data_IF_514338690812
#
_entry.id   IF_514338690812
#
_cell.length_a   1.000
_cell.length_b   1.000
_cell.length_c   1.000
_cell.angle_alpha   90.00
_cell.angle_beta   90.00
_cell.angle_gamma   90.00
#
_symmetry.space_group_name_H-M   'P 1'
#
loop_
_entity.id
_entity.type
_entity.pdbx_description
1 polymer ?
#
# COMPACT_ATOMS: atom_id res chain seq x y z
N UNK A 1 12.42 39.59 -15.25
CA UNK A 1 11.47 39.47 -14.16
C UNK A 1 10.74 38.24 -14.37
N UNK A 2 10.30 37.19 -13.73
CA UNK A 2 9.73 36.23 -14.25
C UNK A 2 8.83 35.80 -12.35
N UNK A 3 7.76 35.80 -12.69
CA UNK A 3 6.92 35.13 -11.08
C UNK A 3 7.06 33.54 -11.13
N UNK A 4 7.05 33.74 -9.64
CA UNK A 4 7.26 32.33 -9.69
C UNK A 4 5.72 31.09 -9.69
N UNK A 5 6.00 30.10 -10.00
CA UNK A 5 4.86 29.47 -10.03
C UNK A 5 3.98 29.13 -8.81
N UNK A 6 3.14 29.64 -8.43
CA UNK A 6 2.53 28.61 -7.11
C UNK A 6 1.93 27.44 -7.69
N UNK A 7 2.74 26.29 -7.31
CA UNK A 7 2.95 24.86 -7.25
C UNK A 7 1.22 25.06 -6.25
N UNK A 8 -0.04 25.02 -6.73
CA UNK A 8 -1.42 24.70 -6.05
C UNK A 8 -1.09 23.28 -5.51
N UNK A 9 -0.79 22.90 -4.17
CA UNK A 9 -1.54 21.91 -3.24
C UNK A 9 -2.40 21.78 -3.18
N UNK A 10 -3.09 20.93 -3.88
CA UNK A 10 -4.27 20.03 -3.86
C UNK A 10 -4.50 19.15 -2.85
N UNK A 11 -5.51 19.23 -1.78
CA UNK A 11 -5.46 18.17 -0.65
C UNK A 11 -6.47 17.56 -0.87
N UNK A 12 -5.66 16.14 -0.56
CA UNK A 12 -6.38 15.03 -0.94
C UNK A 12 -7.09 14.49 0.24
N UNK A 13 -8.47 14.03 0.36
CA UNK A 13 -8.93 13.65 1.04
C UNK A 13 -9.92 12.80 1.16
N UNK A 14 -9.97 11.52 2.26
CA UNK A 14 -9.95 10.24 1.96
C UNK A 14 -11.57 10.10 2.77
N UNK A 15 -12.64 9.75 2.59
CA UNK A 15 -14.20 9.30 3.70
C UNK A 15 -13.45 7.91 4.03
N UNK A 16 -15.02 7.54 5.34
CA UNK A 16 -15.03 6.40 6.20
C UNK A 16 -14.99 5.35 5.09
N UNK A 17 -15.55 5.47 3.84
CA UNK A 17 -15.77 4.08 3.34
C UNK A 17 -14.18 3.96 2.14
N UNK A 18 -13.57 4.94 2.08
CA UNK A 18 -12.25 4.47 1.47
C UNK A 18 -12.62 5.31 0.20
N UNK A 19 -13.39 6.05 -0.10
CA UNK A 19 -13.81 7.32 -1.36
C UNK A 19 -12.62 8.43 -0.93
N UNK A 20 -12.24 8.46 -2.17
CA UNK A 20 -11.13 9.78 -2.52
C UNK A 20 -11.32 10.89 -2.80
N UNK A 21 -11.22 12.07 -2.47
CA UNK A 21 -12.06 13.30 -2.58
C UNK A 21 -10.64 14.35 -3.30
N UNK A 22 -10.72 14.90 -4.38
CA UNK A 22 -9.77 15.78 -5.04
C UNK A 22 -10.47 16.94 -4.94
N UNK A 23 -10.74 17.81 -3.94
CA UNK A 23 -11.17 18.89 -3.55
C UNK A 23 -12.10 19.17 -2.30
N UNK A 24 -13.23 20.22 -2.14
CA UNK A 24 -13.67 20.38 -0.67
C UNK A 24 -13.91 19.67 -0.26
N UNK A 25 -13.97 18.73 0.98
CA UNK A 25 -14.46 17.70 1.58
C UNK A 25 -15.79 18.08 2.15
N UNK A 26 -16.78 17.50 2.43
CA UNK A 26 -18.07 17.90 3.24
C UNK A 26 -17.47 18.02 5.18
N UNK A 27 -18.01 19.59 5.37
CA UNK A 27 -17.55 19.88 6.68
C UNK A 27 -17.80 18.61 8.09
N UNK A 28 -18.55 18.18 8.02
CA UNK A 28 -18.50 16.91 9.42
C UNK A 28 -17.86 16.07 9.64
N UNK A 29 -16.88 15.26 8.66
CA UNK A 29 -16.18 14.33 8.62
C UNK A 29 -14.62 14.43 8.66
N UNK A 30 -13.83 13.87 10.18
CA UNK A 30 -12.65 13.85 10.62
C UNK A 30 -11.98 13.27 9.24
N UNK A 31 -11.26 14.53 8.38
CA UNK A 31 -10.49 14.62 7.37
C UNK A 31 -9.07 14.29 7.72
N UNK A 32 -8.89 12.66 6.75
CA UNK A 32 -7.30 12.61 7.16
C UNK A 32 -6.67 13.39 5.46
N UNK A 33 -5.77 14.25 6.02
CA UNK A 33 -4.71 14.56 4.83
C UNK A 33 -3.67 13.96 4.59
N UNK A 34 -3.70 13.54 3.04
CA UNK A 34 -2.61 12.80 2.52
C UNK A 34 -1.54 13.63 2.08
N UNK A 35 -0.17 13.83 2.03
CA UNK A 35 0.75 14.61 1.64
C UNK A 35 1.25 13.55 0.73
N UNK A 36 1.33 14.11 -0.98
CA UNK A 36 1.76 12.97 -1.66
C UNK A 36 0.59 13.23 -2.90
N UNK A 37 -0.41 14.25 -3.59
CA UNK A 37 -0.94 13.52 -4.42
C UNK A 37 -0.81 13.00 -6.08
N UNK A 38 0.51 13.23 -6.10
CA UNK A 38 1.12 12.30 -7.42
C UNK A 38 1.71 11.00 -6.83
N UNK A 39 2.02 10.21 -5.70
CA UNK A 39 1.52 8.73 -5.71
C UNK A 39 0.14 7.87 -5.68
N UNK A 40 -0.94 9.15 -4.91
CA UNK A 40 -2.58 8.73 -4.67
C UNK A 40 -3.18 8.02 -5.84
N UNK A 41 -2.81 9.33 -6.86
CA UNK A 41 -3.58 8.86 -8.31
C UNK A 41 -3.33 7.18 -9.22
N UNK A 42 -1.22 7.21 -8.95
CA UNK A 42 -0.71 6.36 -9.31
C UNK A 42 -1.37 5.06 -8.83
N UNK A 43 -0.92 4.89 -7.35
CA UNK A 43 -1.75 3.83 -6.14
C UNK A 43 -3.44 3.16 -6.94
N UNK A 44 -4.31 4.47 -6.79
CA UNK A 44 -5.57 4.58 -7.58
C UNK A 44 -5.98 3.89 -8.34
N UNK A 45 -4.62 3.95 -9.39
CA UNK A 45 -4.70 2.90 -11.07
C UNK A 45 -4.17 2.00 -10.83
N UNK A 46 -3.27 1.03 -10.10
CA UNK A 46 -2.49 0.08 -10.43
C UNK A 46 -2.52 -0.98 -8.98
N UNK A 47 -2.98 -0.57 -7.94
CA UNK A 47 -3.16 -0.84 -6.48
C UNK A 47 -4.79 -1.83 -6.60
N UNK A 48 -4.66 -2.46 -5.72
CA UNK A 48 -6.31 -3.14 -4.82
C UNK A 48 -7.02 -1.87 -4.67
N UNK A 49 -8.49 -1.91 -4.93
CA UNK A 49 -9.62 -0.88 -4.24
C UNK A 49 -9.55 -0.64 -3.12
N UNK A 50 -8.96 -1.62 -2.15
CA UNK A 50 -9.22 -1.12 -1.25
C UNK A 50 -7.57 -0.79 -0.63
N UNK A 51 -6.51 -0.03 -1.21
CA UNK A 51 -5.80 0.51 -0.93
C UNK A 51 -5.41 1.80 -0.16
N UNK A 52 -5.22 1.76 1.08
CA UNK A 52 -5.34 3.11 1.71
C UNK A 52 -3.97 3.46 2.13
N UNK A 53 -3.75 4.73 2.31
CA UNK A 53 -2.63 5.55 2.21
C UNK A 53 -2.90 5.52 4.10
N UNK A 54 -1.45 5.43 5.02
CA UNK A 54 -1.42 4.91 6.26
C UNK A 54 0.00 5.28 6.93
N UNK A 55 -0.14 5.70 7.86
CA UNK A 55 1.31 6.20 9.54
C UNK A 55 1.53 4.81 9.75
N UNK A 56 2.84 4.05 9.97
CA UNK A 56 2.46 2.84 10.71
C UNK A 56 3.83 2.43 11.51
N UNK A 57 4.33 2.92 12.36
CA UNK A 57 5.41 2.74 13.07
C UNK A 57 6.41 3.75 12.87
N UNK A 58 6.17 5.01 12.42
CA UNK A 58 6.61 6.17 12.44
C UNK A 58 6.85 5.87 10.48
N UNK A 59 6.56 5.18 9.79
CA UNK A 59 6.63 5.30 8.26
C UNK A 59 5.33 5.83 7.67
N UNK A 60 5.31 6.46 6.86
CA UNK A 60 4.12 6.57 6.47
C UNK A 60 4.45 5.61 4.70
N UNK A 61 3.11 5.19 4.36
CA UNK A 61 3.04 3.57 3.39
C UNK A 61 1.88 3.50 3.02
N UNK A 62 1.13 2.03 2.06
CA UNK A 62 0.49 2.20 1.45
C UNK A 62 -0.08 1.24 1.94
N UNK A 63 -1.23 0.48 2.61
CA UNK A 63 -1.77 -0.77 3.25
C UNK A 63 -2.57 -1.13 2.07
N UNK A 64 -3.31 -2.10 2.05
CA UNK A 64 -3.79 -3.17 1.43
C UNK A 64 -4.08 -4.44 1.54
N UNK A 65 -5.32 -4.91 0.92
CA UNK A 65 -5.70 -6.45 1.11
C UNK A 65 -6.18 -6.75 -0.39
N UNK A 66 -5.82 -8.51 -0.03
CA UNK A 66 -6.11 -9.28 -1.32
C UNK A 66 -6.58 -10.53 -0.35
N UNK A 67 -7.39 -11.39 -1.17
CA UNK A 67 -7.27 -12.90 -1.20
C UNK A 67 -6.45 -13.62 -2.16
N UNK A 68 -5.63 -14.75 -1.99
CA UNK A 68 -5.26 -15.70 -2.88
C UNK A 68 -6.03 -16.00 -3.62
N UNK A 69 -6.29 -16.90 -4.39
CA UNK A 69 -6.92 -18.17 -5.47
C UNK A 69 -7.38 -19.44 -4.40
N UNK A 70 -6.18 -19.73 -3.21
CA UNK A 70 -6.71 -20.91 -2.51
C UNK A 70 -7.49 -20.36 -0.59
N UNK A 71 -7.87 -18.82 -1.10
CA UNK A 71 -9.14 -18.12 -0.29
C UNK A 71 -7.57 -17.70 0.92
N UNK A 72 -6.62 -17.77 1.24
CA UNK A 72 -6.83 -16.97 1.96
C UNK A 72 -6.33 -15.40 2.08
N UNK A 73 -6.66 -14.21 2.85
CA UNK A 73 -6.41 -13.28 2.47
C UNK A 73 -5.20 -12.95 3.19
N UNK A 74 -4.51 -11.73 2.61
CA UNK A 74 -3.52 -11.44 2.97
C UNK A 74 -3.75 -9.52 3.30
N UNK A 75 -3.31 -9.18 4.42
CA UNK A 75 -3.17 -7.51 4.66
C UNK A 75 -1.25 -7.65 4.87
N UNK A 76 -1.12 -6.44 3.33
CA UNK A 76 0.39 -5.92 3.75
C UNK A 76 0.41 -4.16 3.76
N UNK A 77 1.80 -3.91 4.26
CA UNK A 77 2.24 -2.32 4.23
C UNK A 77 3.25 -2.03 3.44
N UNK A 78 2.77 -1.54 2.12
CA UNK A 78 4.39 -1.24 1.12
C UNK A 78 4.56 0.16 1.83
N UNK A 79 6.01 0.53 1.79
CA UNK A 79 6.88 1.96 2.06
C UNK A 79 7.75 2.27 1.56
N UNK A 80 7.73 3.27 1.30
CA UNK A 80 9.63 3.91 0.74
C UNK A 80 10.61 4.20 2.07
N UNK A 81 11.59 3.46 1.84
CA UNK A 81 12.58 3.44 3.14
C UNK A 81 13.72 4.76 2.81
N UNK A 82 13.24 5.41 1.43
CA UNK A 82 14.26 6.43 0.79
C UNK A 82 15.16 6.27 -0.44
N UNK A 83 15.30 4.63 -0.53
CA UNK A 83 15.70 3.90 -1.62
C UNK A 83 14.46 3.64 -2.28
N UNK A 84 13.94 1.96 -1.61
CA UNK A 84 13.11 1.02 -2.41
C UNK A 84 11.72 1.29 -1.50
N UNK A 85 10.61 0.55 -2.64
CA UNK A 85 9.82 0.20 -1.69
C UNK A 85 9.96 -1.44 -0.83
N UNK A 86 9.68 -0.88 0.59
CA UNK A 86 9.95 -2.22 1.42
C UNK A 86 8.22 -2.67 1.26
N UNK A 87 8.15 -4.35 1.91
CA UNK A 87 6.74 -4.46 1.88
C UNK A 87 6.58 -5.69 2.99
N UNK A 88 5.91 -5.24 4.01
CA UNK A 88 5.78 -6.18 5.38
C UNK A 88 4.62 -6.57 5.23
N UNK A 89 4.31 -7.90 6.03
CA UNK A 89 3.33 -8.21 6.76
C UNK A 89 2.04 -8.22 7.52
N UNK A 90 1.12 -7.47 7.79
CA UNK A 90 0.28 -7.52 8.68
C UNK A 90 -0.64 -8.64 9.36
N UNK A 91 -1.05 -9.71 8.20
CA UNK A 91 -1.71 -10.73 7.96
C UNK A 91 -1.62 -11.19 7.19
N UNK A 92 -2.11 -12.77 7.41
CA UNK A 92 -2.26 -12.90 8.84
C UNK A 92 -0.72 -13.20 9.55
N UNK A 93 -0.51 -13.23 10.98
CA UNK A 93 0.29 -14.04 11.34
C UNK A 93 1.38 -14.99 11.04
N UNK A 94 2.51 -14.69 10.76
CA UNK A 94 3.42 -15.68 9.91
C UNK A 94 4.61 -15.72 11.06
N UNK A 95 5.04 -16.83 12.05
CA UNK A 95 5.90 -16.60 12.58
C UNK A 95 7.54 -16.28 12.58
N UNK A 96 7.77 -14.94 13.03
CA UNK A 96 9.19 -14.39 12.58
C UNK A 96 9.13 -13.68 11.33
N UNK A 97 8.19 -13.34 10.41
CA UNK A 97 7.85 -12.87 9.38
C UNK A 97 6.90 -11.54 9.05
N UNK A 98 5.95 -11.61 10.04
CA UNK A 98 5.20 -10.55 10.07
C UNK A 98 5.90 -9.00 10.46
N UNK A 99 5.91 -8.23 9.95
CA UNK A 99 6.37 -6.81 10.38
C UNK A 99 7.76 -6.44 9.69
N UNK A 100 8.17 -8.02 9.12
CA UNK A 100 9.69 -7.77 8.39
C UNK A 100 9.40 -7.50 6.84
N UNK A 101 10.31 -7.48 5.68
CA UNK A 101 10.50 -7.36 4.82
C UNK A 101 10.14 -8.71 4.29
N UNK A 102 8.88 -8.68 3.03
CA UNK A 102 9.24 -10.37 2.50
C UNK A 102 9.94 -10.28 1.17
N UNK A 103 10.37 -9.27 0.61
CA UNK A 103 11.18 -9.50 -0.41
C UNK A 103 12.00 -8.20 -0.79
N UNK A 104 13.48 -8.30 -0.98
CA UNK A 104 14.21 -7.30 -1.62
C UNK A 104 13.33 -6.06 -1.75
N UNK A 105 13.74 -5.10 -1.56
CA UNK A 105 12.77 -3.78 -2.31
C UNK A 105 12.88 -3.99 -3.80
N UNK A 106 12.05 -2.69 -4.24
CA UNK A 106 11.79 -2.66 -5.62
C UNK A 106 11.39 -0.88 -5.88
N UNK A 107 11.72 -0.47 -7.16
CA UNK A 107 11.88 0.94 -7.37
C UNK A 107 10.89 1.32 -7.34
N UNK A 108 9.18 0.67 -7.50
CA UNK A 108 7.56 1.15 -8.25
C UNK A 108 6.45 0.58 -7.03
N UNK A 109 6.06 1.54 -6.69
CA UNK A 109 4.99 0.34 -5.91
C UNK A 109 3.92 -0.64 -6.45
N UNK A 110 3.56 -0.38 -8.01
CA UNK A 110 3.21 -1.65 -9.14
C UNK A 110 4.10 -2.76 -8.64
N UNK A 111 5.60 -3.03 -8.89
CA UNK A 111 5.93 -3.91 -8.74
C UNK A 111 5.97 -4.25 -7.11
N UNK A 112 5.97 -3.27 -6.45
CA UNK A 112 6.26 -3.92 -4.54
C UNK A 112 4.14 -4.79 -4.64
N UNK A 113 3.28 -4.52 -5.74
CA UNK A 113 2.33 -5.17 -4.93
C UNK A 113 2.11 -6.51 -6.00
N UNK A 114 2.89 -6.65 -7.14
CA UNK A 114 2.96 -7.48 -7.98
C UNK A 114 4.04 -8.73 -7.18
N UNK A 115 4.74 -8.53 -6.85
CA UNK A 115 5.63 -9.20 -5.53
C UNK A 115 4.82 -9.55 -5.27
N UNK A 116 4.27 -9.03 -4.03
CA UNK A 116 3.17 -9.00 -3.27
C UNK A 116 2.61 -10.20 -3.33
N UNK A 117 1.56 -10.10 -4.40
CA UNK A 117 0.56 -11.60 -5.27
C UNK A 117 1.73 -13.15 -4.99
N UNK A 118 2.72 -12.41 -5.81
CA UNK A 118 3.40 -13.83 -5.90
C UNK A 118 3.85 -14.28 -4.90
N UNK A 119 4.36 -13.70 -3.90
CA UNK A 119 4.92 -13.89 -2.60
C UNK A 119 3.73 -14.92 -1.79
N UNK A 120 2.61 -14.29 -1.81
CA UNK A 120 1.52 -14.63 -1.08
C UNK A 120 1.31 -16.29 -1.40
N UNK A 121 0.76 -16.26 -2.72
CA UNK A 121 0.83 -17.46 -3.21
C UNK A 121 1.81 -18.90 -3.25
N UNK A 122 3.11 -17.93 -3.29
CA UNK A 122 4.23 -19.24 -2.50
C UNK A 122 4.48 -19.51 -1.23
N UNK A 123 3.62 -18.60 -0.62
CA UNK A 123 3.69 -18.45 1.35
C UNK A 123 2.51 -19.80 1.52
N UNK A 124 0.84 -19.16 0.66
CA UNK A 124 -0.01 -20.79 0.49
C UNK A 124 0.46 -22.01 -0.11
N UNK A 125 1.83 -21.94 -0.66
CA UNK A 125 1.95 -23.45 -1.35
C UNK A 125 2.64 -24.20 0.19
N UNK A 126 3.42 -23.05 0.66
CA UNK A 126 4.50 -23.78 1.83
C UNK A 126 3.64 -23.95 3.44
N UNK A 127 2.75 -22.93 2.97
CA UNK A 127 1.56 -23.28 4.50
C UNK A 127 0.52 -25.05 4.04
N UNK A 128 0.15 -25.02 2.74
CA UNK A 128 -0.22 -26.09 2.39
C UNK A 128 0.47 -27.43 2.59
N UNK A 129 1.73 -27.02 2.90
CA UNK A 129 2.89 -28.55 2.65
C UNK A 129 2.99 -29.51 1.28
N UNK A 130 2.77 -28.05 0.52
CA UNK A 130 3.49 -28.11 -0.55
C UNK A 130 4.77 -27.56 -0.73
N UNK A 131 5.25 -28.44 -1.63
CA UNK A 131 7.23 -27.69 -2.20
C UNK A 131 6.37 -26.71 -3.18
N UNK A 132 7.06 -25.72 -2.67
CA UNK A 132 7.31 -24.12 -3.80
C UNK A 132 6.96 -24.76 -5.26
N UNK A 133 6.59 -24.36 -6.64
CA UNK A 133 7.10 -24.58 -7.81
C UNK A 133 8.79 -23.67 -8.01
N UNK A 134 9.37 -24.56 -8.07
CA UNK A 134 11.26 -24.78 -8.62
C UNK A 134 10.64 -23.70 -9.56
#
# INVERSE_FOLDING_TARGET
MNLMRLQERHDVTVGREGEIFTGDAPPDQPLSRVQGAGEAWHAASHMPRNTVFVERAGAPGWMYSFQTSRGRAYTLFAYFDGSDYQVSVLAPELGGITGAPVFPGVASLEEAYAKSVIWAAGMDAVLAGRPSPC
#
